data_IF_239785978908
#
_entry.id   IF_239785978908
#
_cell.length_a   1.000
_cell.length_b   1.000
_cell.length_c   1.000
_cell.angle_alpha   90.00
_cell.angle_beta   90.00
_cell.angle_gamma   90.00
#
_symmetry.space_group_name_H-M   'P 1'
#
loop_
_entity.id
_entity.type
_entity.pdbx_description
1 polymer ?
#
# COMPACT_ATOMS: atom_id res chain seq x y z
N UNK A 1 -2.41 -40.50 5.87
CA UNK A 1 -2.45 -39.09 5.42
C UNK A 1 -3.83 -38.75 5.95
N UNK A 2 -4.97 -39.02 5.33
CA UNK A 2 -6.04 -38.71 5.17
C UNK A 2 -7.21 -38.86 6.34
N UNK A 3 -6.64 -40.09 6.88
CA UNK A 3 -7.30 -40.47 8.39
C UNK A 3 -6.43 -39.96 9.53
N UNK A 4 -5.74 -39.31 9.44
CA UNK A 4 -4.71 -38.15 10.50
C UNK A 4 -5.41 -37.29 10.51
N UNK A 5 -5.42 -36.38 9.09
CA UNK A 5 -5.74 -35.37 9.21
C UNK A 5 -7.20 -35.18 9.81
N UNK A 6 -8.32 -36.47 9.25
CA UNK A 6 -9.17 -35.88 10.05
C UNK A 6 -9.54 -36.26 11.29
N UNK A 7 -8.35 -37.09 12.01
CA UNK A 7 -8.57 -37.27 13.35
C UNK A 7 -8.38 -35.84 14.04
N UNK A 8 -6.95 -35.49 13.43
CA UNK A 8 -6.98 -34.36 14.12
C UNK A 8 -7.98 -32.99 14.02
N UNK A 9 -8.40 -33.17 13.07
CA UNK A 9 -10.20 -32.04 12.82
C UNK A 9 -10.85 -32.48 13.62
N UNK A 10 -11.31 -33.75 13.87
CA UNK A 10 -12.05 -34.00 14.78
C UNK A 10 -12.78 -33.61 16.28
N UNK A 11 -10.88 -34.42 16.51
CA UNK A 11 -10.43 -33.86 17.78
C UNK A 11 -10.41 -32.35 18.33
N UNK A 12 -9.83 -31.21 17.29
CA UNK A 12 -10.27 -29.54 17.34
C UNK A 12 -12.13 -29.52 17.44
N UNK A 13 -12.72 -29.92 16.56
CA UNK A 13 -14.17 -29.78 16.48
C UNK A 13 -15.04 -30.49 18.07
N UNK A 14 -14.05 -31.05 18.37
CA UNK A 14 -14.95 -32.09 19.69
C UNK A 14 -14.55 -31.52 20.73
N UNK A 15 -12.83 -31.03 20.85
CA UNK A 15 -13.04 -30.48 22.12
C UNK A 15 -13.44 -28.59 22.13
N UNK A 16 -13.97 -28.47 21.13
CA UNK A 16 -15.03 -26.48 20.88
C UNK A 16 -16.12 -26.59 21.08
N UNK A 17 -16.65 -27.28 20.14
CA UNK A 17 -17.84 -27.67 20.46
C UNK A 17 -18.44 -27.91 21.70
N UNK A 18 -19.83 -26.87 22.33
CA UNK A 18 -20.91 -26.80 23.36
C UNK A 18 -21.35 -28.23 22.96
N UNK A 19 -22.39 -28.65 24.13
CA UNK A 19 -23.09 -29.83 24.05
C UNK A 19 -24.23 -30.05 23.21
N UNK A 20 -24.72 -28.83 23.41
CA UNK A 20 -26.00 -28.26 21.91
C UNK A 20 -25.24 -27.57 21.12
N UNK A 21 -23.94 -27.44 20.15
CA UNK A 21 -23.93 -26.46 19.55
C UNK A 21 -25.14 -25.64 18.57
N UNK A 22 -25.21 -24.75 18.75
CA UNK A 22 -25.75 -23.67 17.42
C UNK A 22 -25.49 -23.62 16.23
N UNK A 23 -26.34 -23.59 14.79
CA UNK A 23 -25.61 -23.69 13.51
C UNK A 23 -24.84 -22.64 13.48
N UNK A 24 -24.53 -21.30 14.13
CA UNK A 24 -23.82 -20.44 14.22
C UNK A 24 -22.42 -20.82 14.80
N UNK A 25 -22.36 -21.68 15.97
CA UNK A 25 -20.98 -22.04 16.52
C UNK A 25 -20.67 -23.31 15.80
N UNK A 26 -21.66 -24.26 15.10
CA UNK A 26 -20.44 -25.13 14.17
C UNK A 26 -19.94 -24.24 12.62
N UNK A 27 -20.54 -23.59 12.37
CA UNK A 27 -20.54 -22.45 10.90
C UNK A 27 -18.77 -21.47 11.52
N UNK A 28 -18.71 -21.03 12.62
CA UNK A 28 -17.89 -20.31 13.19
C UNK A 28 -16.47 -21.44 13.33
N UNK A 29 -16.79 -22.43 13.93
CA UNK A 29 -16.07 -23.00 14.39
C UNK A 29 -14.97 -24.28 13.01
N UNK A 30 -16.41 -24.50 12.22
CA UNK A 30 -15.88 -25.20 11.11
C UNK A 30 -15.05 -24.14 9.98
N UNK A 31 -14.86 -23.04 10.18
CA UNK A 31 -14.17 -21.66 9.42
C UNK A 31 -12.79 -21.88 10.19
N UNK A 32 -13.11 -21.86 11.73
CA UNK A 32 -11.47 -21.79 12.35
C UNK A 32 -10.90 -22.85 12.14
N UNK A 33 -11.07 -23.89 11.99
CA UNK A 33 -10.92 -25.78 11.89
C UNK A 33 -10.33 -25.02 10.18
N UNK A 34 -11.04 -24.77 9.43
CA UNK A 34 -10.07 -24.28 8.06
C UNK A 34 -8.73 -23.74 7.97
N UNK A 35 -9.03 -22.63 8.71
CA UNK A 35 -7.62 -21.82 9.15
C UNK A 35 -6.80 -22.82 9.96
N UNK A 36 -7.18 -23.12 10.57
CA UNK A 36 -5.88 -23.77 11.74
C UNK A 36 -5.42 -25.51 10.89
N UNK A 37 -6.25 -25.48 9.84
CA UNK A 37 -5.84 -27.35 9.22
C UNK A 37 -6.13 -26.87 7.80
N UNK A 38 -5.09 -26.01 7.07
CA UNK A 38 -5.49 -25.69 5.50
C UNK A 38 -5.29 -26.87 4.94
N UNK A 39 -5.11 -27.83 5.06
CA UNK A 39 -4.86 -29.90 4.02
C UNK A 39 -6.41 -30.03 4.15
N UNK A 40 -7.27 -29.60 5.13
CA UNK A 40 -8.76 -30.00 4.50
C UNK A 40 -9.36 -29.26 3.76
N UNK A 41 -8.92 -28.68 2.84
CA UNK A 41 -9.41 -27.87 1.76
C UNK A 41 -8.85 -29.20 0.66
N UNK A 42 -7.98 -29.35 0.66
CA UNK A 42 -7.23 -30.20 -0.47
C UNK A 42 -7.85 -31.74 -0.54
N UNK A 43 -7.86 -31.88 1.15
CA UNK A 43 -8.67 -33.12 1.42
C UNK A 43 -9.93 -33.77 0.64
N UNK A 44 -10.56 -32.19 0.72
CA UNK A 44 -12.53 -32.10 0.13
C UNK A 44 -12.52 -32.13 -1.12
N UNK A 45 -11.16 -31.60 -1.95
CA UNK A 45 -11.05 -31.66 -2.76
C UNK A 45 -11.26 -32.81 -3.97
N UNK A 46 -10.41 -33.69 -3.31
CA UNK A 46 -9.60 -34.91 -3.90
C UNK A 46 -10.92 -36.03 -3.38
N UNK A 47 -11.85 -35.65 -2.41
CA UNK A 47 -12.78 -36.94 -2.34
C UNK A 47 -14.09 -36.33 -3.17
N UNK A 48 -14.26 -35.56 -3.51
CA UNK A 48 -15.13 -35.04 -4.36
C UNK A 48 -15.01 -34.84 -5.70
N UNK A 49 -13.16 -35.17 -6.16
CA UNK A 49 -12.97 -35.92 -7.41
C UNK A 49 -13.23 -37.36 -7.76
N UNK A 50 -13.17 -37.72 -6.56
CA UNK A 50 -13.44 -39.40 -6.30
C UNK A 50 -14.43 -39.87 -6.43
N UNK A 51 -15.54 -38.93 -5.91
CA UNK A 51 -17.02 -39.29 -5.50
C UNK A 51 -18.44 -38.90 -6.80
N UNK A 52 -17.88 -38.46 -8.05
CA UNK A 52 -18.55 -38.31 -9.57
C UNK A 52 -19.28 -37.56 -9.10
N UNK A 53 -19.87 -37.76 -10.10
CA UNK A 53 -21.90 -36.38 -11.03
C UNK A 53 -22.48 -36.52 -9.95
N UNK A 54 -22.92 -37.56 -8.61
CA UNK A 54 -23.75 -37.37 -8.03
C UNK A 54 -23.35 -36.73 -6.89
N UNK A 55 -22.17 -35.94 -6.37
CA UNK A 55 -21.69 -35.19 -5.71
C UNK A 55 -21.94 -33.61 -5.99
N UNK A 56 -21.75 -33.39 -7.14
CA UNK A 56 -21.72 -32.18 -7.76
C UNK A 56 -23.24 -31.10 -7.35
N UNK A 57 -23.93 -31.42 -6.67
CA UNK A 57 -25.15 -30.64 -6.48
C UNK A 57 -25.00 -30.32 -5.00
N UNK A 58 -24.56 -31.31 -4.29
CA UNK A 58 -24.43 -31.04 -2.61
C UNK A 58 -22.81 -30.34 -2.40
N UNK A 59 -22.20 -30.17 -3.58
CA UNK A 59 -20.53 -29.98 -3.15
C UNK A 59 -21.25 -28.32 -3.99
N UNK A 60 -22.22 -27.87 -5.03
CA UNK A 60 -22.15 -26.56 -5.09
C UNK A 60 -22.94 -25.63 -4.24
N UNK A 61 -24.04 -26.25 -3.31
CA UNK A 61 -24.58 -25.32 -1.72
C UNK A 61 -23.40 -25.35 -0.74
N UNK A 62 -22.24 -26.91 -0.81
CA UNK A 62 -21.42 -26.11 0.83
C UNK A 62 -20.30 -25.79 -0.02
N UNK A 63 -20.12 -25.27 -1.11
CA UNK A 63 -18.92 -24.30 -1.69
C UNK A 63 -19.52 -22.70 -1.22
N UNK A 64 -20.85 -22.58 -1.47
CA UNK A 64 -21.36 -21.40 -1.41
C UNK A 64 -21.53 -21.27 -0.46
N UNK A 65 -21.66 -22.38 0.91
CA UNK A 65 -22.11 -21.75 2.55
C UNK A 65 -20.25 -21.24 3.04
N UNK A 66 -19.13 -22.48 2.39
CA UNK A 66 -17.78 -22.25 3.14
C UNK A 66 -17.84 -20.73 2.19
N UNK A 67 -18.09 -20.42 0.86
CA UNK A 67 -17.72 -19.14 0.36
C UNK A 67 -18.16 -18.04 0.97
N UNK A 68 -19.18 -18.42 1.29
CA UNK A 68 -19.95 -16.91 2.23
C UNK A 68 -19.29 -17.00 3.65
N UNK A 69 -18.68 -17.78 4.36
CA UNK A 69 -17.89 -18.02 5.59
C UNK A 69 -16.94 -16.86 5.39
N UNK A 70 -15.98 -17.52 4.41
CA UNK A 70 -14.84 -17.41 4.01
C UNK A 70 -14.84 -15.43 3.39
N UNK A 71 -15.71 -15.25 2.58
CA UNK A 71 -16.33 -13.82 2.17
C UNK A 71 -16.36 -12.79 3.61
N UNK A 72 -17.47 -13.54 4.66
CA UNK A 72 -17.42 -12.86 6.04
C UNK A 72 -16.42 -12.90 6.98
N UNK A 73 -15.06 -13.79 7.15
CA UNK A 73 -14.22 -13.88 7.76
C UNK A 73 -13.40 -12.80 7.11
N UNK A 74 -13.19 -12.62 5.89
CA UNK A 74 -12.03 -11.41 5.14
C UNK A 74 -12.74 -10.18 5.55
N UNK A 75 -13.93 -9.91 5.37
CA UNK A 75 -14.83 -8.43 5.49
C UNK A 75 -14.55 -8.54 7.46
N UNK A 76 -14.55 -9.37 8.35
CA UNK A 76 -14.49 -9.05 9.46
C UNK A 76 -12.76 -8.88 10.17
N UNK A 77 -11.50 -9.48 9.30
CA UNK A 77 -10.42 -9.21 8.77
C UNK A 77 -10.15 -7.55 8.67
N UNK A 78 -10.60 -7.51 7.49
CA UNK A 78 -10.70 -5.96 6.76
C UNK A 78 -10.95 -4.72 8.01
N UNK A 79 -12.20 -5.47 8.68
CA UNK A 79 -12.87 -4.43 9.47
C UNK A 79 -12.19 -3.99 11.06
N UNK A 80 -11.60 -5.30 11.28
CA UNK A 80 -10.67 -5.10 12.43
C UNK A 80 -8.96 -4.33 12.10
N UNK A 81 -8.91 -4.91 10.97
CA UNK A 81 -7.34 -4.16 10.60
C UNK A 81 -7.95 -2.07 10.13
N UNK A 82 -9.32 -1.91 9.94
CA UNK A 82 -9.38 -0.49 8.79
C UNK A 82 -9.72 0.21 10.60
N UNK A 83 -10.64 -0.86 11.45
CA UNK A 83 -10.65 -0.05 13.32
C UNK A 83 -9.63 0.05 14.23
N UNK A 84 -8.75 -0.98 13.94
CA UNK A 84 -7.86 -1.71 14.77
C UNK A 84 -6.16 -0.39 14.36
N UNK A 85 -5.87 -0.40 13.44
CA UNK A 85 -4.75 -0.19 12.24
C UNK A 85 -4.94 1.40 11.51
N UNK A 86 -3.86 1.55 11.79
CA UNK A 86 -3.65 3.53 10.62
C UNK A 86 -3.08 2.76 8.89
N UNK A 87 -3.56 1.44 8.92
CA UNK A 87 -3.12 0.94 7.43
C UNK A 87 -4.43 0.72 6.66
N UNK A 88 -5.39 1.11 7.14
CA UNK A 88 -6.26 1.33 6.30
C UNK A 88 -7.69 2.74 6.73
N UNK A 89 -6.76 3.97 7.18
CA UNK A 89 -7.73 4.89 6.78
C UNK A 89 -7.93 5.51 5.97
N UNK A 90 -9.10 5.27 5.60
CA UNK A 90 -9.83 5.77 3.79
C UNK A 90 -9.42 7.57 3.95
N UNK A 91 -8.54 7.82 3.06
CA UNK A 91 -8.35 9.10 2.83
C UNK A 91 -9.27 9.87 2.19
N UNK A 92 -9.94 10.88 3.38
CA UNK A 92 -11.12 11.41 2.77
C UNK A 92 -11.13 11.84 1.61
N UNK A 93 -10.31 12.30 0.81
CA UNK A 93 -10.37 13.11 -0.28
C UNK A 93 -8.66 12.78 -1.41
N UNK A 94 -8.82 13.26 -2.40
CA UNK A 94 -7.42 12.96 -2.75
C UNK A 94 -5.96 13.23 -2.76
N UNK A 95 -6.09 14.87 -1.38
CA UNK A 95 -5.12 15.19 -1.34
C UNK A 95 -4.75 14.35 -0.23
N UNK A 96 -5.59 14.09 0.57
CA UNK A 96 -4.89 13.06 2.08
C UNK A 96 -4.17 12.15 1.79
N UNK A 97 -4.92 11.23 0.89
CA UNK A 97 -4.22 9.76 0.22
C UNK A 97 -2.96 10.20 -0.55
N UNK A 98 -2.99 11.34 -1.40
CA UNK A 98 -1.87 11.47 -2.22
C UNK A 98 -0.16 11.93 -1.21
N UNK A 99 -1.27 12.40 -0.06
CA UNK A 99 -0.17 13.03 1.18
C UNK A 99 0.41 11.90 2.06
N UNK A 100 -0.53 10.73 2.31
CA UNK A 100 0.02 10.10 2.86
C UNK A 100 0.87 9.05 2.48
N UNK A 101 0.34 8.47 0.96
CA UNK A 101 1.27 8.14 0.03
C UNK A 101 2.61 8.09 -0.02
N UNK A 102 2.72 9.56 -0.34
CA UNK A 102 3.82 10.46 0.01
C UNK A 102 4.69 10.13 1.00
N UNK A 103 4.20 10.50 2.60
CA UNK A 103 4.73 10.18 3.71
C UNK A 103 5.24 8.52 3.76
N UNK A 104 4.49 7.34 3.41
CA UNK A 104 4.44 6.51 3.70
C UNK A 104 5.46 5.72 2.69
N UNK A 105 5.97 6.16 1.31
CA UNK A 105 7.31 6.40 0.62
C UNK A 105 8.30 6.90 1.54
N UNK A 106 8.25 8.09 2.26
CA UNK A 106 9.26 8.78 2.85
C UNK A 106 9.71 7.80 4.07
N UNK A 107 8.76 7.31 4.90
CA UNK A 107 8.73 6.00 6.12
C UNK A 107 9.20 5.04 5.52
N UNK A 108 8.98 4.39 4.11
CA UNK A 108 10.11 3.39 3.96
C UNK A 108 11.23 3.66 3.35
N UNK A 109 11.49 4.79 2.82
CA UNK A 109 13.02 4.70 2.34
C UNK A 109 13.85 5.63 3.47
N UNK A 110 12.97 5.91 4.50
CA UNK A 110 14.46 6.49 5.47
C UNK A 110 14.37 5.75 6.45
N UNK A 111 13.23 4.74 6.99
CA UNK A 111 13.76 3.66 8.12
C UNK A 111 12.92 2.46 7.89
N UNK A 112 12.96 1.80 6.40
CA UNK A 112 12.48 0.60 6.18
C UNK A 112 13.61 0.07 4.78
N UNK A 113 14.65 -0.02 4.74
CA UNK A 113 15.77 -0.16 3.66
C UNK A 113 15.39 0.19 2.63
N UNK A 114 14.72 0.63 2.21
CA UNK A 114 13.81 1.27 1.10
C UNK A 114 14.94 2.35 0.41
N UNK A 115 15.68 2.95 0.93
CA UNK A 115 16.77 3.72 0.25
C UNK A 115 17.80 3.13 -0.64
N UNK A 116 17.94 1.47 -0.27
CA UNK A 116 18.79 0.84 -1.12
C UNK A 116 18.08 0.29 -2.41
N UNK A 117 17.00 0.19 -2.51
CA UNK A 117 16.25 0.34 -4.23
C UNK A 117 16.60 1.97 -5.06
N UNK A 118 17.17 2.85 -4.28
CA UNK A 118 17.04 4.14 -4.80
C UNK A 118 18.73 4.40 -4.77
N UNK A 119 19.50 3.47 -4.43
CA UNK A 119 21.03 3.38 -4.06
C UNK A 119 21.77 2.15 -4.79
N UNK A 120 22.06 2.08 -5.57
CA UNK A 120 22.28 1.09 -6.51
C UNK A 120 24.26 0.80 -6.49
N UNK A 121 25.05 0.18 -5.16
CA UNK A 121 26.34 0.81 -5.02
C UNK A 121 26.98 -0.57 -6.21
N UNK A 122 27.99 -0.53 -7.41
CA UNK A 122 28.52 -1.14 -8.00
C UNK A 122 27.62 -1.06 -9.51
N UNK A 123 26.28 -0.63 -9.82
CA UNK A 123 25.45 -0.32 -11.08
C UNK A 123 26.65 0.92 -11.65
N UNK A 124 26.40 1.00 -13.32
CA UNK A 124 26.85 2.32 -13.80
C UNK A 124 26.20 3.69 -14.09
N UNK A 125 25.00 3.54 -13.16
CA UNK A 125 24.15 4.36 -12.56
C UNK A 125 23.77 4.31 -11.13
N UNK A 126 24.50 4.46 -9.97
CA UNK A 126 24.32 4.21 -8.91
C UNK A 126 23.11 4.94 -8.25
N UNK A 127 22.83 6.03 -8.75
CA UNK A 127 21.94 6.52 -7.86
C UNK A 127 20.37 6.39 -8.71
N UNK A 128 19.40 6.44 -8.18
CA UNK A 128 17.97 6.04 -8.81
C UNK A 128 17.44 7.57 -9.87
N UNK A 129 17.39 8.04 -11.12
CA UNK A 129 16.83 8.59 -11.43
C UNK A 129 15.63 8.78 -11.53
N UNK A 130 14.86 9.96 -11.67
CA UNK A 130 13.50 11.10 -11.43
C UNK A 130 12.30 9.38 -11.77
N UNK A 131 12.64 9.36 -13.05
CA UNK A 131 11.62 8.57 -13.50
C UNK A 131 12.06 6.85 -12.65
N UNK A 132 13.17 6.59 -12.24
CA UNK A 132 13.24 5.07 -11.02
C UNK A 132 12.20 5.60 -10.14
N UNK A 133 12.28 6.49 -9.41
CA UNK A 133 11.56 7.04 -8.11
C UNK A 133 10.31 7.32 -8.68
N UNK A 134 9.73 7.50 -9.47
CA UNK A 134 8.56 7.13 -9.59
C UNK A 134 7.82 6.35 -10.21
N UNK A 135 8.88 4.94 -11.01
CA UNK A 135 7.76 3.82 -10.66
C UNK A 135 8.30 2.96 -9.47
N UNK A 136 8.86 3.21 -8.74
CA UNK A 136 9.01 3.05 -7.09
C UNK A 136 7.83 3.29 -6.44
N UNK A 137 7.32 4.37 -6.70
CA UNK A 137 6.40 5.41 -5.76
C UNK A 137 5.27 4.59 -6.36
N UNK A 138 5.12 4.28 -7.44
CA UNK A 138 3.54 4.26 -8.44
C UNK A 138 2.95 2.76 -7.97
N UNK A 139 4.31 1.85 -7.16
CA UNK A 139 3.80 0.69 -6.45
C UNK A 139 3.24 0.66 -5.40
N UNK A 140 3.20 1.91 -4.81
CA UNK A 140 2.72 1.97 -3.40
C UNK A 140 1.24 2.45 -3.45
N UNK A 141 0.67 2.74 -4.73
CA UNK A 141 -0.80 3.36 -4.52
C UNK A 141 -1.74 1.84 -5.48
N UNK A 142 -0.66 0.66 -5.35
CA UNK A 142 -1.60 -0.70 -5.66
C UNK A 142 -2.26 -1.08 -4.45
N UNK A 143 -3.88 -1.23 -5.11
CA UNK A 143 -5.02 -1.31 -3.76
C UNK A 143 -5.76 0.05 -3.26
N UNK A 144 -4.84 1.18 -4.23
CA UNK A 144 -5.57 2.40 -3.72
C UNK A 144 -7.47 2.54 -4.17
N UNK A 145 -8.10 2.75 -3.40
CA UNK A 145 -9.86 3.37 -3.65
C UNK A 145 -10.02 4.33 -4.46
N UNK A 146 -8.43 5.16 -4.79
CA UNK A 146 -8.77 6.30 -6.08
C UNK A 146 -7.97 6.26 -7.26
N UNK A 147 -8.59 6.86 -8.46
CA UNK A 147 -8.49 6.90 -9.64
C UNK A 147 -6.88 7.15 -9.72
N UNK A 148 -5.44 6.37 -9.87
CA UNK A 148 -4.08 7.22 -9.87
C UNK A 148 -3.49 6.79 -11.58
N UNK A 149 -3.40 7.97 -12.08
CA UNK A 149 -2.97 8.06 -13.56
C UNK A 149 -1.61 8.41 -13.40
N UNK A 150 -0.06 8.24 -14.21
CA UNK A 150 0.87 8.69 -14.22
C UNK A 150 0.78 9.55 -15.69
N UNK A 151 1.62 10.59 -15.76
CA UNK A 151 1.99 11.45 -16.71
C UNK A 151 0.85 12.04 -17.60
N UNK A 152 -0.09 12.47 -16.47
CA UNK A 152 -1.13 13.65 -17.14
C UNK A 152 -0.31 14.65 -17.91
N UNK A 153 -0.87 14.64 -19.25
CA UNK A 153 -1.29 16.24 -19.40
C UNK A 153 -2.20 17.07 -19.17
N UNK A 154 -1.62 18.00 -18.05
CA UNK A 154 -2.87 18.50 -17.51
C UNK A 154 -2.95 20.20 -18.21
N UNK A 155 -2.54 20.27 -19.68
CA UNK A 155 -2.30 21.37 -20.72
C UNK A 155 -1.67 22.44 -20.30
N UNK A 156 -0.68 22.33 -19.12
CA UNK A 156 0.48 22.62 -18.87
C UNK A 156 1.68 22.09 -18.71
N UNK A 157 2.33 21.00 -19.26
CA UNK A 157 2.72 20.14 -18.98
C UNK A 157 2.29 18.28 -18.62
N UNK A 158 3.24 17.69 -18.41
CA UNK A 158 2.77 16.32 -17.67
C UNK A 158 3.19 16.63 -16.14
N UNK A 159 2.10 16.00 -15.29
CA UNK A 159 2.71 15.62 -14.02
C UNK A 159 2.90 13.87 -13.84
N UNK A 160 3.65 13.56 -13.01
CA UNK A 160 3.92 12.78 -12.39
C UNK A 160 3.10 12.14 -12.08
N UNK A 161 1.94 12.09 -11.25
CA UNK A 161 0.91 11.47 -10.72
C UNK A 161 -0.63 12.37 -10.78
N UNK A 162 -1.37 12.12 -10.95
CA UNK A 162 -2.65 12.63 -11.04
C UNK A 162 -3.71 11.54 -9.74
N UNK A 163 -3.94 11.74 -8.63
CA UNK A 163 -5.09 11.20 -7.46
C UNK A 163 -6.27 11.36 -7.69
N UNK A 164 -7.09 11.24 -8.24
CA UNK A 164 -8.54 11.17 -8.53
C UNK A 164 -9.84 10.21 -7.77
N UNK A 165 -11.06 10.99 -7.16
CA UNK A 165 -11.86 10.37 -6.74
C UNK A 165 -13.44 11.18 -7.18
N UNK A 166 -13.82 10.65 -8.33
CA UNK A 166 -14.62 11.47 -9.42
C UNK A 166 -14.30 12.35 -10.26
N UNK A 167 -15.45 13.16 -10.43
CA UNK A 167 -14.58 14.02 -11.56
C UNK A 167 -13.87 15.80 -11.09
N UNK A 168 -14.58 15.64 -9.43
CA UNK A 168 -14.38 17.49 -9.20
C UNK A 168 -12.87 17.10 -7.81
N UNK A 169 -13.10 16.26 -7.10
CA UNK A 169 -11.63 15.88 -5.79
C UNK A 169 -10.71 15.14 -6.95
N UNK A 170 -9.52 15.98 -7.12
CA UNK A 170 -8.67 15.77 -7.76
C UNK A 170 -6.69 16.48 -7.27
N UNK A 171 -6.23 15.78 -6.41
CA UNK A 171 -4.88 15.78 -6.56
C UNK A 171 -3.58 15.32 -7.33
N UNK A 172 -2.44 16.26 -7.19
CA UNK A 172 -1.33 16.32 -8.38
C UNK A 172 -0.20 15.61 -7.25
N UNK A 173 0.87 14.75 -7.93
CA UNK A 173 2.11 14.27 -6.93
C UNK A 173 3.17 14.45 -7.97
N UNK A 174 4.30 15.52 -8.03
CA UNK A 174 5.41 16.01 -8.69
C UNK A 174 6.62 15.48 -7.96
N UNK A 175 7.27 14.54 -8.32
CA UNK A 175 8.75 14.08 -7.77
C UNK A 175 9.83 14.87 -8.60
N UNK A 176 10.65 15.41 -7.29
CA UNK A 176 11.96 15.89 -7.59
C UNK A 176 13.14 15.18 -7.76
N UNK A 177 14.29 15.60 -7.68
CA UNK A 177 15.49 15.25 -7.25
C UNK A 177 16.18 16.09 -6.96
N UNK A 178 16.63 16.09 -5.47
CA UNK A 178 17.32 17.50 -4.99
C UNK A 178 18.85 18.09 -5.64
N UNK A 179 19.25 17.02 -6.82
CA UNK A 179 20.22 17.54 -7.73
C UNK A 179 19.71 18.67 -8.98
N UNK A 180 18.41 18.36 -9.14
CA UNK A 180 18.21 19.11 -10.66
C UNK A 180 17.93 20.86 -10.44
N UNK A 181 19.02 21.33 -11.35
CA UNK A 181 19.29 22.32 -11.25
C UNK A 181 18.17 23.43 -11.16
N UNK A 182 16.73 23.60 -11.96
CA UNK A 182 15.94 23.98 -11.55
C UNK A 182 15.00 23.61 -10.40
N UNK A 183 15.46 23.28 -9.44
CA UNK A 183 14.57 22.65 -8.18
C UNK A 183 14.01 24.16 -7.90
N UNK A 184 14.42 24.92 -7.13
CA UNK A 184 13.99 26.47 -6.98
C UNK A 184 13.11 26.68 -8.02
N UNK A 185 13.08 27.02 -8.71
CA UNK A 185 12.40 27.67 -10.04
C UNK A 185 11.08 26.64 -9.89
N UNK A 186 11.43 25.62 -9.97
CA UNK A 186 10.18 24.34 -10.38
C UNK A 186 9.53 24.72 -8.83
N UNK A 187 9.94 24.71 -7.76
CA UNK A 187 9.44 25.09 -6.61
C UNK A 187 8.12 26.68 -6.55
N UNK A 188 8.66 27.99 -7.04
CA UNK A 188 8.50 29.11 -7.37
C UNK A 188 7.19 29.04 -8.21
N UNK A 189 7.84 28.30 -9.74
CA UNK A 189 6.18 28.46 -10.31
C UNK A 189 5.01 28.07 -9.83
N UNK A 190 5.37 26.53 -9.29
CA UNK A 190 4.32 25.73 -9.23
C UNK A 190 3.67 25.98 -7.99
N UNK A 191 3.82 27.42 -7.39
CA UNK A 191 2.94 27.14 -6.04
C UNK A 191 2.22 28.38 -6.59
N UNK A 192 2.47 29.45 -7.73
CA UNK A 192 1.57 30.38 -8.26
C UNK A 192 1.30 29.78 -9.36
N UNK A 193 1.10 28.70 -10.11
CA UNK A 193 0.56 28.36 -11.55
C UNK A 193 -0.62 27.21 -10.38
N UNK A 194 -0.90 26.32 -9.95
CA UNK A 194 -1.36 25.52 -9.07
C UNK A 194 -2.61 26.71 -8.34
N UNK A 195 -2.36 27.68 -7.90
CA UNK A 195 -3.49 28.75 -6.81
C UNK A 195 -4.12 29.52 -8.20
N UNK A 196 -3.67 29.79 -9.02
CA UNK A 196 -4.31 30.43 -10.15
C UNK A 196 -5.09 29.66 -11.47
N UNK A 197 -4.66 28.37 -11.81
CA UNK A 197 -5.53 27.63 -12.70
C UNK A 197 -6.51 26.51 -12.31
N UNK A 198 -6.71 26.07 -11.01
CA UNK A 198 -7.68 25.11 -11.38
C UNK A 198 -8.91 24.88 -9.96
N UNK A 199 -8.65 26.28 -9.16
CA UNK A 199 -9.10 26.08 -7.88
C UNK A 199 -8.82 24.88 -6.69
N UNK A 200 -7.76 24.43 -7.75
CA UNK A 200 -7.41 23.00 -6.24
C UNK A 200 -5.96 23.54 -5.32
N UNK A 201 -6.17 23.52 -4.80
CA UNK A 201 -4.67 23.61 -3.61
C UNK A 201 -4.11 22.43 -3.30
N UNK A 202 -3.93 21.45 -4.11
CA UNK A 202 -3.89 19.71 -3.74
C UNK A 202 -3.00 19.53 -4.76
N UNK A 203 -1.64 20.31 -4.11
CA UNK A 203 -0.24 19.30 -5.41
C UNK A 203 0.41 18.97 -3.99
N UNK A 204 1.04 17.58 -3.82
CA UNK A 204 1.75 17.45 -3.13
C UNK A 204 3.48 16.95 -4.04
N UNK A 205 4.41 17.58 -3.47
CA UNK A 205 5.89 18.08 -3.74
C UNK A 205 6.73 16.63 -2.82
N UNK A 206 7.36 15.62 -3.95
CA UNK A 206 8.14 14.90 -3.17
C UNK A 206 9.76 15.35 -3.64
N UNK A 207 10.56 15.68 -2.84
CA UNK A 207 11.96 16.08 -3.05
C UNK A 207 12.84 15.04 -2.74
N UNK A 208 13.72 14.17 -3.18
CA UNK A 208 14.67 12.51 -2.71
C UNK A 208 15.99 13.74 -2.88
N UNK A 209 16.52 13.14 -1.75
CA UNK A 209 18.07 14.02 -1.25
C UNK A 209 18.97 12.69 -1.24
N UNK A 210 20.39 12.38 -2.06
CA UNK A 210 20.51 11.09 -2.03
C UNK A 210 22.09 11.48 -1.45
N UNK A 211 22.44 12.91 -1.20
CA UNK A 211 23.60 13.17 -0.47
C UNK A 211 23.59 14.57 0.54
N UNK A 212 24.26 14.60 1.81
CA UNK A 212 24.27 15.91 2.39
C UNK A 212 24.28 17.30 1.64
N UNK A 213 24.56 17.34 0.40
CA UNK A 213 25.05 18.90 -0.02
C UNK A 213 23.35 18.45 -0.74
N UNK A 214 22.84 17.62 -0.93
CA UNK A 214 21.10 17.86 -1.44
C UNK A 214 20.49 18.41 -0.39
N UNK A 215 20.24 17.69 0.95
CA UNK A 215 19.64 17.99 1.84
C UNK A 215 19.89 19.48 2.46
N UNK A 216 21.13 20.14 2.19
CA UNK A 216 21.69 21.44 2.60
C UNK A 216 21.11 22.43 1.78
N UNK A 217 21.22 21.90 0.74
CA UNK A 217 20.44 22.70 -0.76
C UNK A 217 18.70 22.84 -1.03
N UNK A 218 18.30 22.00 -0.56
CA UNK A 218 17.05 22.13 -0.20
C UNK A 218 15.94 23.03 1.11
N UNK A 219 17.25 22.22 2.19
CA UNK A 219 17.12 23.10 3.28
C UNK A 219 16.72 24.75 2.65
N UNK A 220 18.25 25.24 2.26
CA UNK A 220 18.41 26.89 1.96
C UNK A 220 17.43 27.37 0.53
N UNK A 221 16.89 26.23 -0.28
CA UNK A 221 16.21 26.93 -1.09
C UNK A 221 14.22 27.00 -0.43
N UNK A 222 13.81 25.98 0.32
CA UNK A 222 12.63 26.16 1.45
C UNK A 222 12.84 27.24 2.08
N UNK A 223 13.65 27.80 3.04
CA UNK A 223 14.20 29.03 3.72
C UNK A 223 13.81 29.94 2.85
N UNK A 224 14.68 30.02 1.48
CA UNK A 224 14.37 31.08 0.87
C UNK A 224 13.38 31.52 0.16
N UNK A 225 12.39 30.60 0.28
CA UNK A 225 11.04 30.30 -0.50
C UNK A 225 10.09 30.56 0.53
N UNK A 226 10.45 30.52 1.77
CA UNK A 226 9.26 30.91 3.04
C UNK A 226 8.58 29.33 3.11
N UNK A 227 8.99 28.43 2.54
CA UNK A 227 8.24 27.09 2.05
C UNK A 227 8.49 25.74 3.69
N UNK A 228 9.31 26.15 4.50
CA UNK A 228 9.71 25.40 5.59
C UNK A 228 8.60 24.96 6.65
N UNK A 229 8.15 23.90 6.45
CA UNK A 229 7.33 23.17 7.30
C UNK A 229 5.70 23.14 6.46
N UNK A 230 6.07 23.60 5.44
CA UNK A 230 4.65 23.13 4.21
C UNK A 230 4.29 21.58 4.12
N UNK A 231 3.31 21.53 4.63
CA UNK A 231 3.17 19.84 4.57
C UNK A 231 2.59 19.33 3.05
N UNK A 232 2.54 20.10 1.91
CA UNK A 232 2.45 19.60 0.61
C UNK A 232 3.55 19.55 0.16
N UNK A 233 4.93 19.79 1.04
CA UNK A 233 6.45 19.45 0.69
C UNK A 233 6.65 18.82 1.46
N UNK A 234 7.20 17.31 0.71
CA UNK A 234 7.80 16.17 1.28
C UNK A 234 9.09 15.44 0.79
N UNK A 235 10.03 16.12 1.84
CA UNK A 235 11.46 16.00 1.80
C UNK A 235 11.83 14.30 1.92
N UNK A 236 12.73 13.87 1.52
CA UNK A 236 13.03 12.18 1.81
C UNK A 236 14.35 12.14 1.32
N UNK A 237 14.90 11.44 2.76
CA UNK A 237 16.73 11.04 2.76
C UNK A 237 16.67 10.08 2.55
N UNK A 238 17.05 9.86 0.94
CA UNK A 238 17.44 8.79 0.37
C UNK A 238 18.81 8.50 0.99
N UNK A 239 19.80 8.92 1.89
CA UNK A 239 21.22 9.09 1.50
C UNK A 239 21.29 7.26 2.46
N UNK A 240 22.49 6.73 1.81
CA UNK A 240 22.77 5.25 2.32
C UNK A 240 23.34 5.58 3.81
N UNK A 241 24.29 6.52 3.70
CA UNK A 241 25.67 6.68 4.94
C UNK A 241 25.36 6.82 6.07
N UNK A 242 23.52 7.28 6.01
CA UNK A 242 23.40 7.85 7.47
C UNK A 242 22.32 6.64 8.35
N UNK A 243 22.38 5.62 7.34
CA UNK A 243 21.08 4.96 7.96
C UNK A 243 22.66 3.50 8.42
N UNK A 244 22.90 3.44 9.54
CA UNK A 244 23.59 1.95 9.95
C UNK A 244 22.69 0.77 10.28
N UNK A 245 23.43 -0.49 9.63
CA UNK A 245 22.80 -1.53 9.58
C UNK A 245 22.70 -1.67 11.12
N UNK A 246 21.64 -2.23 11.73
CA UNK A 246 20.92 -2.72 13.14
C UNK A 246 22.07 -3.84 13.65
N UNK A 247 22.85 -4.78 12.56
CA UNK A 247 24.26 -5.49 12.70
C UNK A 247 25.41 -4.61 12.55
N UNK A 248 26.11 -3.56 13.07
CA UNK A 248 26.56 -3.11 12.89
C UNK A 248 26.66 -2.00 14.53
N UNK A 249 25.69 -1.87 14.74
CA UNK A 249 25.31 -1.14 16.06
C UNK A 249 25.90 -1.49 17.44
#
# INVERSE_FOLDING_TARGET
EDDQLRAQVNNYLFKKLSDNPTKKEYSDLAAAAILQFPEVIDYYIRQKENTGEQAVGLSAKRRQEVFEVLVRMVQQVVEDIRTNTTLYQTSVNSYDEALARAMGFKQYVENQDGHRLLNRPGHERPLATEKEVQLFFGLIFFGSEFDVNREVNNGRGPVDFKVSKGAIDKSLIEIKLASNSQLKRNLQNQVAVYEKANGTRTSVKMIICFTDSDVAKVDAVLKELDLRGERSIVVIDARADNKPSGSKA
#
